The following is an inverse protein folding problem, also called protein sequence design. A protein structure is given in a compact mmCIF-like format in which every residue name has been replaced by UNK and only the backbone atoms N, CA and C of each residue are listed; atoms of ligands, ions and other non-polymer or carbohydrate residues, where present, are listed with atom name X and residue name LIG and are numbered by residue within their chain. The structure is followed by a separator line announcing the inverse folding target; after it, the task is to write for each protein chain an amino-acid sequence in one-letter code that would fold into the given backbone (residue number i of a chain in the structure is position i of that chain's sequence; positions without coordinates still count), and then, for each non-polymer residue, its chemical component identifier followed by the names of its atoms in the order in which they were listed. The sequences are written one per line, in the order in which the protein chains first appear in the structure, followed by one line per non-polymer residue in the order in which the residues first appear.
data_IF_095042083968
#
_entry.id   IF_095042083968
#
_cell.length_a   1.000
_cell.length_b   1.000
_cell.length_c   1.000
_cell.angle_alpha   90.00
_cell.angle_beta   90.00
_cell.angle_gamma   90.00
#
_symmetry.space_group_name_H-M   'P 1'
#
loop_
_entity.id
_entity.type
_entity.pdbx_description
1 polymer ?
#
# COMPACT_ATOMS: atom_id res chain seq x y z
N UNK A 1 27.34 13.86 -0.05
CA UNK A 1 26.69 15.40 0.64
C UNK A 1 25.41 14.63 1.07
N UNK A 2 25.40 13.71 1.68
CA UNK A 2 24.08 13.46 2.48
C UNK A 2 23.46 14.51 3.34
N UNK A 3 21.93 15.24 3.20
CA UNK A 3 21.49 16.08 3.78
C UNK A 3 21.06 14.86 4.73
N UNK A 4 20.99 14.80 6.45
CA UNK A 4 20.32 14.73 7.00
C UNK A 4 19.02 15.29 7.71
N UNK A 5 18.28 15.01 6.81
CA UNK A 5 17.06 15.64 6.43
C UNK A 5 16.16 14.74 7.94
N UNK A 6 16.62 15.66 9.26
CA UNK A 6 16.11 15.74 9.98
C UNK A 6 14.52 15.77 10.04
N UNK A 7 13.66 14.48 10.28
CA UNK A 7 11.98 14.32 10.35
C UNK A 7 12.14 15.57 11.74
N UNK A 8 11.19 16.81 11.04
CA UNK A 8 10.78 17.60 11.88
C UNK A 8 9.35 17.22 12.44
N UNK A 9 9.60 16.63 13.41
CA UNK A 9 8.50 15.40 14.41
C UNK A 9 7.66 16.39 15.28
N UNK A 10 6.65 16.59 14.54
CA UNK A 10 5.39 17.75 15.30
C UNK A 10 4.36 16.64 16.72
N UNK A 11 4.17 15.25 16.55
CA UNK A 11 3.32 14.48 17.08
C UNK A 11 4.50 12.99 17.43
N UNK A 12 4.02 12.33 18.40
CA UNK A 12 4.29 11.50 18.39
C UNK A 12 3.07 10.41 19.28
N UNK A 13 2.48 9.20 18.79
CA UNK A 13 1.52 8.81 19.74
C UNK A 13 1.35 6.85 19.85
N UNK A 14 0.98 6.34 20.79
CA UNK A 14 0.91 5.14 20.56
C UNK A 14 -0.30 4.58 21.06
N UNK A 15 -1.12 3.58 20.18
CA UNK A 15 -2.84 3.12 20.34
C UNK A 15 -2.43 1.58 20.06
N UNK A 16 -2.91 1.04 20.53
CA UNK A 16 -3.14 -0.87 20.54
C UNK A 16 -1.81 -1.23 20.10
N UNK A 17 -2.17 -1.83 19.13
CA UNK A 17 -0.87 -2.26 18.13
C UNK A 17 -0.10 -1.53 17.67
N UNK A 18 -0.67 -0.16 17.05
CA UNK A 18 0.61 0.80 16.49
C UNK A 18 1.38 1.92 17.32
N UNK A 19 2.31 2.38 16.60
CA UNK A 19 2.95 3.59 17.03
C UNK A 19 2.57 4.40 15.48
N UNK A 20 2.24 5.77 16.01
CA UNK A 20 2.20 6.92 14.96
C UNK A 20 2.79 7.93 15.17
N UNK A 21 3.38 8.19 14.04
CA UNK A 21 4.02 9.29 14.27
C UNK A 21 4.02 10.57 13.00
N UNK A 22 3.59 12.06 13.80
CA UNK A 22 3.58 12.94 12.62
C UNK A 22 4.44 13.96 12.20
N UNK A 23 5.13 14.40 11.14
CA UNK A 23 6.21 15.01 10.55
C UNK A 23 5.01 16.17 9.80
N UNK A 24 6.02 17.34 10.04
CA UNK A 24 6.41 18.55 8.74
C UNK A 24 6.37 17.49 7.25
N UNK A 25 5.62 17.79 6.54
CA UNK A 25 5.93 17.57 5.05
C UNK A 25 7.13 18.20 4.48
N UNK A 26 8.40 18.09 4.20
CA UNK A 26 9.54 18.30 3.61
C UNK A 26 9.41 19.02 2.39
N UNK A 27 7.96 18.61 1.58
CA UNK A 27 7.60 18.89 0.31
C UNK A 27 6.35 19.64 0.02
N UNK A 28 6.03 20.36 0.83
CA UNK A 28 4.64 20.77 0.67
C UNK A 28 4.61 22.20 2.36
N UNK A 29 4.65 23.44 1.88
CA UNK A 29 4.54 23.96 3.46
C UNK A 29 3.19 24.02 3.81
N UNK A 30 3.03 23.97 5.42
CA UNK A 30 1.68 24.02 6.22
C UNK A 30 0.83 22.56 6.06
N UNK A 31 1.75 21.36 5.13
CA UNK A 31 1.03 20.09 5.02
C UNK A 31 1.71 19.23 6.56
N UNK A 32 1.19 17.89 6.91
CA UNK A 32 2.03 16.71 7.72
C UNK A 32 1.68 15.49 7.16
N UNK A 33 2.81 14.73 7.25
CA UNK A 33 2.27 13.53 7.18
C UNK A 33 2.45 12.53 7.88
N UNK A 34 1.62 11.57 8.17
CA UNK A 34 1.65 11.00 9.21
C UNK A 34 2.04 9.27 9.03
N UNK A 35 2.50 9.12 9.86
CA UNK A 35 3.58 7.40 9.63
C UNK A 35 2.86 6.37 10.60
N UNK A 36 3.06 5.77 10.10
CA UNK A 36 2.93 4.30 11.19
C UNK A 36 3.80 3.20 10.81
N UNK A 37 3.65 2.48 12.30
CA UNK A 37 4.47 1.28 12.22
C UNK A 37 4.11 0.40 13.40
N UNK A 38 4.06 -1.09 13.07
CA UNK A 38 3.34 -1.87 13.89
C UNK A 38 4.15 -2.67 14.86
N UNK A 39 3.39 -2.26 16.04
CA UNK A 39 4.39 -2.77 17.18
C UNK A 39 4.66 -4.35 17.50
N UNK A 40 3.96 -4.84 16.73
CA UNK A 40 4.22 -6.75 16.99
C UNK A 40 4.75 -7.38 15.66
N UNK A 41 4.86 -6.40 14.90
CA UNK A 41 6.07 -6.42 13.47
C UNK A 41 7.19 -5.32 13.16
N UNK A 42 7.66 -4.81 14.20
CA UNK A 42 8.80 -3.08 14.03
C UNK A 42 9.07 -3.65 12.86
N UNK A 43 8.86 -2.67 12.15
CA UNK A 43 9.62 -2.23 11.12
C UNK A 43 9.93 -0.45 10.76
N UNK A 44 10.81 -0.65 9.81
CA UNK A 44 10.41 1.62 9.67
C UNK A 44 8.68 1.71 9.33
N UNK A 45 8.82 3.05 10.10
CA UNK A 45 7.85 3.92 9.75
C UNK A 45 7.30 3.98 8.20
N UNK A 46 5.85 3.45 7.57
CA UNK A 46 5.50 3.66 6.55
C UNK A 46 4.45 4.90 6.48
N UNK A 47 4.17 5.64 5.48
CA UNK A 47 3.61 7.16 4.92
C UNK A 47 1.67 6.09 5.34
N UNK A 48 1.22 6.69 6.38
CA UNK A 48 -0.20 6.28 6.21
C UNK A 48 -0.79 7.22 5.28
N UNK A 49 -0.55 8.84 5.36
CA UNK A 49 -1.16 9.84 4.67
C UNK A 49 -0.70 11.29 4.83
N UNK A 50 -1.43 12.02 4.56
CA UNK A 50 -1.09 13.23 4.37
C UNK A 50 -2.55 14.30 4.75
N UNK A 51 -1.79 15.13 5.68
CA UNK A 51 -3.04 16.00 6.09
C UNK A 51 -2.47 17.37 5.97
N UNK A 52 -3.68 18.25 5.13
CA UNK A 52 -3.74 19.79 4.57
C UNK A 52 -2.97 20.67 5.53
N UNK A 53 -3.29 20.62 6.75
CA UNK A 53 -2.39 21.31 8.06
C UNK A 53 -2.17 20.11 9.31
N UNK A 54 -1.61 21.00 9.76
CA UNK A 54 -1.61 19.90 11.82
C UNK A 54 -2.40 20.67 12.19
N UNK A 55 -3.60 19.50 12.34
CA UNK A 55 -4.86 19.40 13.45
C UNK A 55 -4.52 18.26 14.21
N UNK A 56 -4.13 18.62 15.38
CA UNK A 56 -4.13 17.63 16.84
C UNK A 56 -5.40 16.24 16.70
N UNK A 57 -6.00 17.22 16.87
CA UNK A 57 -7.23 16.50 17.17
C UNK A 57 -8.26 15.95 15.98
N UNK A 58 -7.54 15.56 15.11
CA UNK A 58 -8.50 15.75 13.13
C UNK A 58 -7.38 14.02 13.28
N UNK A 59 -5.90 14.31 13.69
CA UNK A 59 -5.08 13.28 13.64
C UNK A 59 -5.27 12.03 14.60
N UNK A 60 -5.26 12.90 15.81
CA UNK A 60 -5.86 11.74 16.94
C UNK A 60 -7.25 10.90 16.56
N UNK A 61 -8.06 11.05 16.10
CA UNK A 61 -9.53 10.92 15.72
C UNK A 61 -9.24 9.78 14.46
N UNK A 62 -8.37 10.06 13.81
CA UNK A 62 -7.98 8.94 12.59
C UNK A 62 -7.01 8.07 13.18
N UNK A 63 -6.26 8.49 13.65
CA UNK A 63 -5.53 7.42 14.63
C UNK A 63 -6.31 6.56 15.52
N UNK A 64 -7.19 7.13 16.39
CA UNK A 64 -8.08 6.33 17.06
C UNK A 64 -9.22 5.30 15.98
N UNK A 65 -9.73 5.75 15.00
CA UNK A 65 -10.73 5.19 14.30
C UNK A 65 -9.39 3.60 13.02
N UNK A 66 -8.60 3.98 12.31
CA UNK A 66 -7.66 3.32 12.37
C UNK A 66 -6.75 2.33 12.56
N UNK A 67 -6.59 2.33 14.42
CA UNK A 67 -6.16 1.57 15.17
C UNK A 67 -7.79 0.62 14.94
N UNK A 68 -9.09 1.02 15.61
CA UNK A 68 -10.04 0.12 16.24
C UNK A 68 -10.84 -0.24 14.67
N UNK A 69 -10.63 0.48 13.15
CA UNK A 69 -11.55 -0.20 12.40
C UNK A 69 -10.98 -0.73 11.18
N UNK A 70 -10.93 -2.29 11.29
CA UNK A 70 -10.71 -2.84 9.86
C UNK A 70 -11.03 -2.34 8.46
N UNK A 71 -12.30 -1.70 8.44
CA UNK A 71 -12.53 -1.66 6.85
C UNK A 71 -12.04 -0.44 6.79
N UNK A 72 -11.68 0.84 7.57
CA UNK A 72 -10.46 2.26 7.67
C UNK A 72 -9.28 1.25 6.99
N UNK A 73 -8.76 0.44 7.34
CA UNK A 73 -7.31 -0.02 7.50
C UNK A 73 -8.05 -0.50 5.42
N UNK A 74 -8.21 -1.25 5.10
CA UNK A 74 -8.75 -1.65 4.10
C UNK A 74 -8.90 -1.00 2.66
N UNK A 75 -9.55 0.28 3.85
CA UNK A 75 -9.81 1.56 2.33
C UNK A 75 -8.57 2.37 2.45
N UNK A 76 -7.72 2.79 2.80
CA UNK A 76 -6.28 3.35 2.93
C UNK A 76 -5.66 2.76 2.01
N UNK A 77 -5.27 1.10 2.45
CA UNK A 77 -4.49 0.39 1.65
C UNK A 77 -4.96 0.30 0.08
N UNK A 78 -6.35 -0.18 -0.29
CA UNK A 78 -7.16 0.40 -1.31
C UNK A 78 -6.40 1.37 -2.35
N UNK A 79 -7.33 2.24 -1.66
CA UNK A 79 -6.43 4.09 -1.90
C UNK A 79 -4.85 3.63 -2.28
N UNK A 80 -3.64 3.38 -1.32
CA UNK A 80 -2.58 3.41 -1.82
C UNK A 80 -2.14 2.53 -3.04
N UNK A 81 -2.79 1.49 -2.97
CA UNK A 81 -2.79 0.33 -4.23
C UNK A 81 -3.05 0.86 -5.41
N UNK A 82 -4.32 1.94 -5.41
CA UNK A 82 -4.74 2.95 -6.54
C UNK A 82 -3.78 3.27 -7.09
N UNK A 83 -3.23 4.21 -6.46
CA UNK A 83 -2.12 5.16 -6.42
C UNK A 83 -0.50 4.28 -7.29
N UNK A 84 -0.74 3.08 -6.65
CA UNK A 84 0.53 2.54 -7.33
C UNK A 84 0.41 1.70 -9.06
N UNK A 85 -1.22 1.94 -8.74
CA UNK A 85 -1.43 1.56 -10.23
C UNK A 85 -1.35 2.66 -11.46
N UNK A 86 -1.08 3.48 -10.60
CA UNK A 86 -1.07 4.91 -12.01
C UNK A 86 -0.05 4.93 -12.05
N UNK A 87 1.23 4.58 -11.16
CA UNK A 87 2.44 4.90 -11.51
C UNK A 87 3.48 2.97 -12.10
N UNK A 88 2.91 2.08 -12.00
CA UNK A 88 2.75 0.83 -12.86
C UNK A 88 2.60 1.05 -14.15
N UNK A 89 4.03 0.79 -15.08
CA UNK A 89 4.25 0.93 -16.42
C UNK A 89 4.71 -0.82 -16.91
N UNK A 90 4.73 -1.02 -18.26
CA UNK A 90 4.91 -2.11 -18.88
C UNK A 90 5.97 -2.39 -18.19
N UNK A 91 7.13 -1.89 -18.45
CA UNK A 91 8.23 -2.57 -17.49
C UNK A 91 8.36 -3.15 -16.34
N UNK A 92 7.35 -2.42 -15.58
CA UNK A 92 7.36 -3.09 -14.13
C UNK A 92 6.42 -4.70 -14.48
N UNK A 93 5.42 -4.90 -15.20
CA UNK A 93 5.44 -6.07 -15.67
C UNK A 93 6.89 -6.92 -16.17
N UNK A 94 8.03 -6.60 -16.81
CA UNK A 94 8.58 -7.84 -17.36
C UNK A 94 9.94 -7.63 -16.46
N UNK A 95 9.45 -6.86 -15.15
CA UNK A 95 10.26 -7.34 -14.10
C UNK A 95 9.72 -8.25 -13.50
N UNK A 96 8.74 -8.30 -13.10
CA UNK A 96 8.22 -9.13 -12.41
C UNK A 96 7.94 -10.55 -13.01
N UNK A 97 7.69 -10.47 -14.26
CA UNK A 97 8.26 -11.67 -15.23
C UNK A 97 9.36 -12.50 -14.84
N UNK A 98 10.35 -11.49 -15.16
CA UNK A 98 12.46 -12.05 -14.74
C UNK A 98 12.09 -12.07 -13.72
N UNK A 99 11.30 -12.41 -12.62
CA UNK A 99 11.47 -12.55 -11.04
C UNK A 99 11.16 -14.13 -10.75
N UNK A 100 9.90 -14.46 -11.56
CA UNK A 100 9.46 -15.47 -11.34
C UNK A 100 9.97 -16.74 -11.31
N UNK A 101 11.48 -17.29 -12.06
CA UNK A 101 11.42 -18.59 -11.66
C UNK A 101 12.62 -19.12 -10.15
N UNK A 102 12.95 -17.57 -9.82
CA UNK A 102 13.49 -17.09 -8.33
C UNK A 102 12.88 -17.63 -7.42
N UNK A 103 11.34 -16.53 -7.33
CA UNK A 103 10.65 -16.49 -6.19
C UNK A 103 9.38 -16.23 -6.97
N UNK A 104 8.58 -16.73 -7.27
CA UNK A 104 7.05 -17.00 -8.19
C UNK A 104 5.99 -16.13 -6.83
N UNK A 105 5.94 -16.75 -5.65
CA UNK A 105 4.88 -16.44 -4.80
C UNK A 105 5.29 -14.65 -4.55
N UNK A 106 6.77 -14.22 -4.15
CA UNK A 106 6.78 -12.90 -3.99
C UNK A 106 6.82 -11.83 -5.12
N UNK A 107 7.27 -12.79 -6.42
CA UNK A 107 6.90 -11.98 -7.55
C UNK A 107 5.26 -11.67 -7.32
N UNK A 108 4.65 -12.69 -7.41
CA UNK A 108 2.94 -11.83 -7.70
C UNK A 108 2.29 -11.23 -6.40
N UNK A 109 2.60 -11.27 -4.75
CA UNK A 109 2.36 -11.06 -3.88
C UNK A 109 2.81 -9.58 -3.87
N UNK A 110 4.15 -9.12 -4.78
CA UNK A 110 4.49 -7.80 -4.90
C UNK A 110 3.36 -7.02 -5.85
N UNK A 111 3.16 -7.65 -7.06
CA UNK A 111 2.68 -7.36 -8.38
C UNK A 111 0.91 -6.84 -7.47
N UNK A 112 0.52 -7.81 -6.60
CA UNK A 112 -0.42 -7.37 -6.12
C UNK A 112 -0.96 -6.42 -4.66
N UNK A 113 0.74 -6.30 -4.60
CA UNK A 113 0.76 -5.45 -3.32
C UNK A 113 0.32 -5.83 -1.53
N UNK A 114 0.47 -7.60 -1.84
CA UNK A 114 0.17 -8.20 -0.51
C UNK A 114 1.19 -8.26 -0.06
N UNK A 115 1.03 -8.02 1.41
CA UNK A 115 1.68 -8.89 2.58
C UNK A 115 1.24 -10.57 3.05
N UNK A 116 1.84 -10.58 4.16
CA UNK A 116 2.10 -12.27 4.19
C UNK A 116 0.88 -13.48 4.05
N UNK A 117 -0.39 -12.54 4.36
CA UNK A 117 -1.39 -13.22 4.31
C UNK A 117 -2.56 -12.66 3.55
N UNK A 118 -3.44 -13.74 2.77
CA UNK A 118 -3.87 -12.90 1.83
C UNK A 118 -5.56 -13.50 1.95
N UNK A 119 -6.17 -12.15 1.83
CA UNK A 119 -7.42 -12.24 2.03
C UNK A 119 -8.64 -12.21 0.66
N UNK A 120 -8.74 -13.76 0.48
CA UNK A 120 -9.73 -13.67 -0.69
C UNK A 120 -10.22 -11.80 -0.97
N UNK A 121 -10.90 -11.72 -0.25
CA UNK A 121 -11.99 -10.63 -0.50
C UNK A 121 -10.99 -8.97 -1.24
N UNK A 122 -9.87 -8.77 -0.78
CA UNK A 122 -9.00 -7.43 -1.14
C UNK A 122 -8.07 -8.45 -2.56
N UNK A 123 -8.04 -9.62 -2.33
CA UNK A 123 -7.50 -10.09 -3.79
C UNK A 123 -8.55 -10.22 -5.01
N UNK A 124 -9.73 -10.29 -4.99
CA UNK A 124 -10.96 -10.15 -5.93
C UNK A 124 -11.11 -8.80 -5.82
N UNK A 125 -10.63 -7.91 -5.14
CA UNK A 125 -10.77 -6.74 -5.08
C UNK A 125 -9.53 -5.52 -6.33
N UNK A 126 -8.53 -5.83 -5.97
CA UNK A 126 -7.06 -5.62 -6.43
C UNK A 126 -7.15 -6.27 -8.02
N UNK A 127 -7.89 -7.59 -8.05
CA UNK A 127 -7.83 -8.13 -9.41
C UNK A 127 -8.76 -7.16 -10.51
N UNK A 128 -9.81 -7.25 -10.01
CA UNK A 128 -10.64 -5.67 -10.39
C UNK A 128 -10.63 -4.67 -10.62
N UNK A 129 -9.43 -3.96 -9.91
CA UNK A 129 -8.60 -2.50 -9.57
C UNK A 129 -7.58 -3.19 -10.84
N UNK A 130 -7.15 -4.08 -11.62
CA UNK A 130 -5.88 -4.01 -12.04
C UNK A 130 -6.56 -4.21 -13.55
N UNK A 131 -7.46 -5.16 -13.67
CA UNK A 131 -8.50 -5.39 -14.69
C UNK A 131 -9.04 -4.16 -15.23
N UNK A 132 -9.53 -3.29 -14.35
CA UNK A 132 -10.10 -2.16 -14.94
C UNK A 132 -8.66 -0.92 -16.09
N UNK A 133 -7.67 -1.72 -15.35
CA UNK A 133 -6.84 -0.61 -15.76
C UNK A 133 -5.81 -1.10 -16.89
N UNK A 134 -5.73 -2.43 -16.93
CA UNK A 134 -5.00 -3.05 -18.04
C UNK A 134 -5.57 -3.62 -19.03
N UNK A 135 -7.13 -3.55 -19.06
CA UNK A 135 -7.45 -4.96 -19.74
C UNK A 135 -7.41 -3.96 -21.62
N UNK A 136 -7.61 -5.34 -22.06
CA UNK A 136 -6.52 -4.95 -23.88
C UNK A 136 -8.00 -3.69 -24.64
N UNK A 137 -9.12 -4.32 -24.39
CA UNK A 137 -10.17 -3.97 -24.80
C UNK A 137 -10.98 -2.32 -24.30
N UNK A 138 -9.56 -1.77 -23.16
CA UNK A 138 -9.80 -0.54 -22.06
C UNK A 138 -8.36 0.30 -23.19
N UNK A 139 -7.97 -0.35 -23.77
CA UNK A 139 -7.02 0.65 -24.05
C UNK A 139 -5.41 0.16 -23.11
N UNK A 140 -5.48 -1.49 -22.81
CA UNK A 140 -4.48 -1.95 -21.84
C UNK A 140 -3.40 -2.54 -22.60
N UNK A 141 -2.98 -3.46 -21.65
CA UNK A 141 -1.85 -4.58 -22.63
C UNK A 141 -2.78 -6.21 -22.43
N UNK A 142 -2.30 -6.77 -23.52
CA UNK A 142 -2.24 -8.13 -23.21
C UNK A 142 -1.62 -9.03 -22.64
N UNK A 143 -0.44 -8.51 -22.64
CA UNK A 143 0.88 -9.12 -21.77
C UNK A 143 0.61 -8.98 -20.27
N UNK A 144 0.76 -7.56 -19.94
CA UNK A 144 0.07 -7.31 -18.58
C UNK A 144 -0.51 -8.02 -17.84
N UNK A 145 -2.63 -8.04 -18.60
CA UNK A 145 -3.19 -8.81 -18.44
C UNK A 145 -3.34 -10.37 -18.47
N UNK A 146 -2.49 -10.89 -18.93
CA UNK A 146 -2.06 -12.17 -19.07
C UNK A 146 -1.66 -12.57 -17.72
N UNK A 147 -0.11 -11.71 -17.43
CA UNK A 147 0.55 -12.07 -16.12
C UNK A 147 -0.60 -11.54 -14.83
N UNK A 148 -1.09 -10.95 -15.20
CA UNK A 148 -2.54 -10.67 -13.84
C UNK A 148 -3.00 -11.63 -13.55
N UNK A 149 -3.76 -12.28 -14.76
CA UNK A 149 -5.19 -13.26 -14.74
C UNK A 149 -3.82 -14.73 -13.76
N UNK A 150 -2.80 -15.16 -14.34
CA UNK A 150 -1.62 -16.09 -13.97
C UNK A 150 -1.46 -15.78 -12.63
N UNK A 151 -0.90 -14.36 -11.86
CA UNK A 151 -0.50 -14.22 -10.21
C UNK A 151 -2.11 -14.54 -9.63
N UNK A 152 -2.69 -13.89 -10.11
CA UNK A 152 -4.41 -13.98 -9.31
C UNK A 152 -4.85 -14.95 -9.14
N UNK A 153 -4.41 -16.13 -10.16
CA UNK A 153 -4.88 -17.86 -10.45
C UNK A 153 -4.01 -18.57 -9.38
N UNK A 154 -2.76 -18.06 -9.39
CA UNK A 154 -1.85 -18.25 -8.15
C UNK A 154 -2.04 -17.82 -7.06
N UNK A 155 -1.88 -16.81 -6.75
CA UNK A 155 -2.74 -16.26 -5.34
C UNK A 155 -3.47 -17.14 -4.82
N UNK A 156 -4.83 -17.33 -5.87
CA UNK A 156 -6.36 -17.70 -4.82
C UNK A 156 -5.94 -19.09 -4.17
N UNK A 157 -5.23 -20.04 -4.91
CA UNK A 157 -4.69 -21.57 -3.88
C UNK A 157 -4.14 -21.10 -2.47
N UNK A 158 -3.55 -20.07 -2.25
CA UNK A 158 -3.08 -19.60 -1.37
C UNK A 158 -3.65 -18.79 -0.39
N UNK A 159 -5.02 -18.76 -0.40
CA UNK A 159 -6.26 -17.68 0.42
C UNK A 159 -6.92 -18.59 1.37
N UNK A 160 -7.10 -17.64 2.66
CA UNK A 160 -7.94 -18.40 3.97
C UNK A 160 -9.12 -18.18 2.98
N UNK A 161 -10.54 -19.05 3.71
CA UNK A 161 -11.70 -18.82 3.69
C UNK A 161 -11.86 -17.64 4.60
#
# INVERSE_FOLDING_TARGET
MFMENSINLLMEMDHDNFRFQVSANPYEKNTCILWLTDKKKPGPFKALGKFSAFDRKKILDFAVRYSASKSLRDEVENKKFKVKLNSISLSYFHKIEKTIPSNRESAYRNLFGLDTKIERGNLSRRMKMMAKKFHPDLGGNTFAMTLINEAYNYLLQYTQA
#
